data_IF_253537968544
#
_entry.id   IF_253537968544
#
_cell.length_a   1.000
_cell.length_b   1.000
_cell.length_c   1.000
_cell.angle_alpha   90.00
_cell.angle_beta   90.00
_cell.angle_gamma   90.00
#
_symmetry.space_group_name_H-M   'P 1'
#
loop_
_entity.id
_entity.type
_entity.pdbx_description
1 polymer ?
#
# COMPACT_ATOMS: atom_id res chain seq x y z
N UNK A 1 5.11 1.88 3.68
CA UNK A 1 4.71 0.78 3.08
C UNK A 1 5.52 -0.48 3.61
N UNK A 2 4.91 -0.75 4.59
CA UNK A 2 6.03 -1.86 5.17
C UNK A 2 5.44 -3.09 4.45
N UNK A 3 6.08 -3.25 3.23
CA UNK A 3 5.90 -4.92 2.11
C UNK A 3 5.82 -5.97 3.40
N UNK A 4 4.73 -6.53 3.17
CA UNK A 4 4.40 -8.20 4.29
C UNK A 4 4.97 -9.08 3.03
N UNK A 5 5.90 -9.58 3.64
CA UNK A 5 6.32 -10.93 3.49
C UNK A 5 5.50 -12.49 3.76
N UNK A 6 4.71 -12.80 3.55
CA UNK A 6 4.02 -13.60 4.27
C UNK A 6 4.90 -15.30 3.72
N UNK A 7 4.97 -16.05 3.95
CA UNK A 7 5.45 -18.17 3.93
C UNK A 7 3.82 -18.03 3.82
N UNK A 8 3.10 -18.53 2.87
CA UNK A 8 2.04 -19.06 3.15
C UNK A 8 2.41 -21.12 3.31
N UNK A 9 2.34 -21.88 3.76
CA UNK A 9 2.81 -23.25 3.96
C UNK A 9 1.31 -23.67 3.75
N UNK A 10 0.83 -23.95 2.60
CA UNK A 10 -0.51 -24.75 2.39
C UNK A 10 -0.09 -26.65 2.40
N UNK A 11 -0.81 -27.42 3.47
CA UNK A 11 -0.69 -28.39 3.96
C UNK A 11 -1.76 -29.34 2.49
N UNK A 12 -1.39 -30.66 2.10
CA UNK A 12 -3.05 -30.97 1.17
C UNK A 12 -4.18 -30.86 1.54
N UNK A 13 -5.03 -30.81 2.86
CA UNK A 13 -6.27 -30.16 3.12
C UNK A 13 -6.54 -28.79 3.08
N UNK A 14 -5.13 -27.84 2.34
CA UNK A 14 -5.47 -26.87 1.73
C UNK A 14 -5.45 -25.64 2.92
N UNK A 15 -5.32 -25.88 4.23
CA UNK A 15 -5.69 -25.10 5.13
C UNK A 15 -4.32 -23.90 5.02
N UNK A 16 -4.81 -22.99 5.25
CA UNK A 16 -3.65 -21.63 5.47
C UNK A 16 -3.45 -21.47 6.44
N UNK A 17 -1.95 -21.92 7.62
CA UNK A 17 -1.89 -21.35 8.77
C UNK A 17 -1.52 -19.93 8.37
N UNK A 18 -2.58 -19.18 8.51
CA UNK A 18 -1.75 -17.43 9.05
C UNK A 18 -1.87 -17.17 10.24
N UNK A 19 -0.51 -16.40 10.24
CA UNK A 19 0.02 -16.19 11.84
C UNK A 19 -0.75 -15.17 12.26
N UNK A 20 -1.15 -15.95 13.38
CA UNK A 20 -2.56 -15.07 14.62
C UNK A 20 -2.13 -13.92 14.77
N UNK A 21 -0.87 -13.05 14.92
CA UNK A 21 -0.42 -12.31 15.67
C UNK A 21 -0.32 -11.10 14.69
N UNK A 22 -1.49 -10.81 13.83
CA UNK A 22 -0.66 -9.59 12.89
C UNK A 22 -0.78 -8.27 13.23
N UNK A 23 -0.05 -7.99 14.13
CA UNK A 23 -0.18 -6.80 14.83
C UNK A 23 0.50 -5.72 13.90
N UNK A 24 0.21 -4.38 13.61
CA UNK A 24 0.98 -3.93 13.20
C UNK A 24 1.71 -3.24 14.16
N UNK A 25 3.53 -2.90 13.75
CA UNK A 25 3.87 -2.36 14.59
C UNK A 25 3.86 -0.73 15.08
N UNK A 26 3.76 -0.73 16.46
CA UNK A 26 3.62 0.74 17.10
C UNK A 26 4.55 1.89 16.43
N UNK A 27 4.41 2.87 16.48
CA UNK A 27 5.36 4.28 15.78
C UNK A 27 6.45 4.31 17.14
N UNK A 28 5.95 3.61 18.70
CA UNK A 28 7.27 3.67 19.51
C UNK A 28 8.44 2.21 18.81
N UNK A 29 7.58 1.13 18.18
CA UNK A 29 8.37 0.31 18.05
C UNK A 29 9.49 0.39 17.24
N UNK A 30 8.70 1.12 16.05
CA UNK A 30 9.34 1.38 15.27
C UNK A 30 10.66 2.62 15.19
N UNK A 31 10.38 3.16 16.18
CA UNK A 31 11.13 4.13 16.09
C UNK A 31 12.75 3.49 16.84
N UNK A 32 12.44 2.71 17.69
CA UNK A 32 13.24 1.77 18.47
C UNK A 32 14.69 1.24 17.34
N UNK A 33 14.10 0.79 16.11
CA UNK A 33 15.25 0.83 15.00
C UNK A 33 15.56 1.79 13.71
N UNK A 34 14.91 2.90 14.29
CA UNK A 34 15.57 4.32 13.51
C UNK A 34 14.73 4.14 12.14
N UNK A 35 13.53 3.40 12.30
CA UNK A 35 12.29 3.11 10.91
C UNK A 35 10.98 4.08 11.66
N UNK A 36 11.00 5.34 10.59
CA UNK A 36 10.44 6.18 10.37
C UNK A 36 8.56 5.45 10.05
N UNK A 37 7.29 6.27 10.43
CA UNK A 37 6.41 5.87 10.13
C UNK A 37 6.31 6.76 8.89
N UNK A 38 5.77 6.05 7.50
CA UNK A 38 5.76 6.62 6.19
C UNK A 38 4.37 7.70 6.13
N UNK A 39 4.54 8.91 6.16
CA UNK A 39 3.40 9.30 5.34
C UNK A 39 3.35 9.47 3.98
N UNK A 40 2.00 9.44 4.17
CA UNK A 40 1.85 9.37 2.14
C UNK A 40 2.12 10.74 1.76
N UNK A 41 2.80 10.49 0.78
CA UNK A 41 3.85 11.94 -0.28
C UNK A 41 2.43 11.94 -1.10
N UNK A 42 1.72 13.28 -0.68
CA UNK A 42 0.58 13.73 -1.86
C UNK A 42 1.78 14.76 -2.81
N UNK A 43 1.64 14.69 -3.84
CA UNK A 43 2.22 15.59 -5.09
C UNK A 43 1.29 16.98 -4.76
N UNK A 44 2.57 17.95 -4.56
CA UNK A 44 1.82 19.48 -4.48
C UNK A 44 1.66 19.85 -5.42
N UNK A 45 1.57 19.38 -6.42
CA UNK A 45 1.52 19.82 -8.14
C UNK A 45 0.13 19.18 -8.36
N UNK A 46 -0.79 19.47 -8.51
CA UNK A 46 -1.95 19.05 -9.13
C UNK A 46 -1.84 18.17 -10.88
N UNK A 47 -1.80 17.45 -11.07
CA UNK A 47 -1.85 16.67 -12.29
C UNK A 47 -2.87 16.83 -13.02
N UNK A 48 -4.15 17.03 -12.55
CA UNK A 48 -5.69 17.45 -12.83
C UNK A 48 -5.94 19.06 -12.33
N UNK A 49 -5.86 19.77 -13.15
CA UNK A 49 -6.51 20.91 -12.79
C UNK A 49 -7.44 21.32 -13.87
N UNK A 50 -8.52 22.36 -12.95
CA UNK A 50 -9.67 23.32 -13.88
C UNK A 50 -9.38 23.15 -15.45
N UNK A 51 -8.39 23.19 -16.21
CA UNK A 51 -8.11 23.21 -17.51
C UNK A 51 -8.00 21.79 -17.89
N UNK A 52 -7.65 20.69 -17.28
CA UNK A 52 -7.85 19.51 -17.65
C UNK A 52 -8.81 19.11 -18.40
N UNK A 53 -8.85 18.48 -19.53
CA UNK A 53 -9.49 17.71 -20.70
C UNK A 53 -9.91 16.50 -20.25
N UNK A 54 -10.62 16.52 -18.89
CA UNK A 54 -11.15 15.19 -18.01
C UNK A 54 -11.36 14.14 -19.56
N UNK A 55 -12.62 14.66 -20.10
CA UNK A 55 -13.36 13.74 -21.10
C UNK A 55 -12.61 13.39 -22.01
N UNK A 56 -11.77 14.28 -22.37
CA UNK A 56 -11.10 13.65 -23.58
C UNK A 56 -10.19 12.80 -23.37
N UNK A 57 -8.99 12.92 -22.37
CA UNK A 57 -8.70 11.77 -21.78
C UNK A 57 -9.15 10.15 -21.41
N UNK A 58 -9.92 10.57 -20.77
CA UNK A 58 -11.08 9.39 -20.47
C UNK A 58 -11.06 8.53 -21.98
N UNK A 59 -11.97 9.20 -22.86
CA UNK A 59 -11.79 8.67 -24.40
C UNK A 59 -10.43 7.69 -25.06
N UNK A 60 -9.67 8.43 -24.87
CA UNK A 60 -8.40 7.91 -25.28
C UNK A 60 -7.53 6.74 -24.43
N UNK A 61 -8.16 6.47 -22.97
CA UNK A 61 -7.70 5.46 -22.95
C UNK A 61 -9.31 4.15 -22.59
N UNK A 62 -9.92 4.16 -23.47
CA UNK A 62 -11.10 3.49 -23.88
C UNK A 62 -10.87 2.66 -24.91
N UNK A 63 -9.75 2.95 -25.90
CA UNK A 63 -9.02 2.11 -26.86
C UNK A 63 -7.77 1.32 -26.50
#
# INVERSE_FOLDING_TARGET
MLGRITHISADESKQILVPESNRTPTAAQLARFGIKEEQPHYSTTPEIDEHFPVVDFMRRKLR
#
